data_IF_860103926215
#
_entry.id   IF_860103926215
#
_cell.length_a   1.000
_cell.length_b   1.000
_cell.length_c   1.000
_cell.angle_alpha   90.00
_cell.angle_beta   90.00
_cell.angle_gamma   90.00
#
_symmetry.space_group_name_H-M   'P 1'
#
loop_
_entity.id
_entity.type
_entity.pdbx_description
1 polymer ?
#
# COMPACT_ATOMS: atom_id res chain seq x y z
N UNK A 1 -6.92 16.35 -58.83
CA UNK A 1 -6.02 16.88 -57.22
C UNK A 1 -6.14 17.10 -56.79
N UNK A 2 -6.82 17.01 -55.40
CA UNK A 2 -7.30 17.47 -54.15
C UNK A 2 -6.79 17.10 -53.02
N UNK A 3 -5.55 17.84 -52.67
CA UNK A 3 -4.82 17.31 -51.33
C UNK A 3 -5.49 18.08 -50.30
N UNK A 4 -6.32 17.92 -49.17
CA UNK A 4 -7.04 18.09 -48.23
C UNK A 4 -5.78 17.62 -46.84
N UNK A 5 -5.40 18.50 -46.36
CA UNK A 5 -4.59 18.79 -45.13
C UNK A 5 -5.04 19.08 -43.85
N UNK A 6 -4.45 18.16 -43.02
CA UNK A 6 -4.80 18.59 -41.49
C UNK A 6 -3.59 17.32 -40.87
N UNK A 7 -2.44 17.98 -40.27
CA UNK A 7 -1.57 17.40 -39.30
C UNK A 7 -0.43 16.44 -41.05
N UNK A 8 -0.14 16.78 -41.49
CA UNK A 8 1.46 16.70 -42.15
C UNK A 8 1.21 15.42 -42.54
N UNK A 9 0.77 14.45 -42.52
CA UNK A 9 1.08 13.14 -43.66
C UNK A 9 0.09 13.17 -44.36
N UNK A 10 0.35 13.10 -45.73
CA UNK A 10 -0.52 12.70 -46.77
C UNK A 10 -0.93 11.24 -47.16
N UNK A 11 -2.63 10.88 -46.42
CA UNK A 11 -2.94 10.21 -46.46
C UNK A 11 -3.51 9.21 -48.37
N UNK A 12 -2.63 8.93 -48.70
CA UNK A 12 -3.20 8.52 -50.30
C UNK A 12 -4.40 7.36 -50.09
N UNK A 13 -5.48 8.49 -50.74
CA UNK A 13 -6.99 7.51 -50.94
C UNK A 13 -6.93 6.61 -51.52
N UNK A 14 -6.26 5.74 -52.37
CA UNK A 14 -5.95 4.79 -52.33
C UNK A 14 -5.28 3.89 -51.94
N UNK A 15 -4.66 3.81 -50.65
CA UNK A 15 -3.83 3.03 -49.80
C UNK A 15 -4.70 3.24 -47.95
N UNK A 16 -4.62 1.71 -47.83
CA UNK A 16 -5.50 1.37 -46.42
C UNK A 16 -4.41 1.84 -45.23
N UNK A 17 -4.56 2.03 -44.48
CA UNK A 17 -4.34 2.33 -42.75
C UNK A 17 -4.13 1.25 -42.07
N UNK A 18 -2.63 1.03 -41.35
CA UNK A 18 -2.53 0.48 -40.12
C UNK A 18 -2.11 1.49 -39.26
N UNK A 19 -3.30 1.47 -38.38
CA UNK A 19 -2.81 2.56 -37.18
C UNK A 19 -2.78 1.73 -35.70
N UNK A 20 -2.23 2.29 -34.80
CA UNK A 20 -2.12 1.38 -33.20
C UNK A 20 -2.71 2.54 -31.95
N UNK A 21 -3.52 1.73 -31.37
CA UNK A 21 -4.07 2.28 -30.53
C UNK A 21 -3.41 2.07 -29.28
N UNK A 22 -3.32 2.62 -27.97
CA UNK A 22 -2.67 2.10 -26.55
C UNK A 22 -3.70 0.91 -25.97
N UNK A 23 -5.03 1.24 -25.90
CA UNK A 23 -6.42 0.78 -25.35
C UNK A 23 -6.11 1.12 -24.11
N UNK A 24 -5.87 2.31 -23.61
CA UNK A 24 -5.74 2.79 -22.30
C UNK A 24 -6.01 4.43 -22.08
N UNK A 25 -6.87 4.85 -21.14
CA UNK A 25 -6.78 6.02 -21.27
C UNK A 25 -5.37 7.07 -21.08
N UNK A 26 -4.66 6.51 -20.44
CA UNK A 26 -3.16 7.40 -19.91
C UNK A 26 -2.34 6.45 -19.50
N UNK A 27 -1.19 6.88 -19.35
CA UNK A 27 -0.27 6.47 -18.40
C UNK A 27 0.76 5.44 -19.91
N UNK A 28 0.86 5.53 -20.66
CA UNK A 28 1.37 4.84 -21.90
C UNK A 28 2.26 5.62 -22.61
N UNK A 29 3.73 4.71 -23.43
CA UNK A 29 4.33 6.23 -23.82
C UNK A 29 4.56 4.95 -25.41
N UNK A 30 5.89 5.22 -26.45
CA UNK A 30 6.39 4.80 -27.16
C UNK A 30 5.55 3.42 -28.04
N UNK A 31 4.44 4.50 -28.26
CA UNK A 31 3.44 3.78 -29.16
C UNK A 31 3.85 3.49 -30.70
N UNK A 32 3.95 2.70 -31.32
CA UNK A 32 3.85 2.97 -32.87
C UNK A 32 3.51 3.97 -33.83
N UNK A 33 4.12 4.23 -34.63
CA UNK A 33 3.80 5.02 -35.59
C UNK A 33 2.93 4.23 -36.89
N UNK A 34 1.49 4.85 -37.16
CA UNK A 34 0.94 4.49 -38.06
C UNK A 34 1.81 4.09 -39.26
N UNK A 35 1.01 3.72 -40.24
CA UNK A 35 1.91 3.45 -41.61
C UNK A 35 0.37 3.35 -42.98
N UNK A 36 0.67 3.46 -44.07
CA UNK A 36 -0.36 3.24 -45.21
C UNK A 36 -0.07 1.80 -46.12
N UNK A 37 -0.71 1.19 -46.28
CA UNK A 37 -0.42 -0.10 -47.57
C UNK A 37 -0.95 -0.16 -48.29
N UNK A 38 -1.20 -0.63 -49.77
CA UNK A 38 -1.48 -0.86 -50.78
C UNK A 38 -2.33 -1.49 -50.30
N UNK A 39 -3.94 -1.61 -50.83
CA UNK A 39 -4.77 -2.68 -50.73
C UNK A 39 -4.58 -4.03 -51.14
N UNK A 40 -4.58 -4.60 -49.89
CA UNK A 40 -4.50 -6.24 -50.11
C UNK A 40 -3.28 -6.79 -50.22
N UNK A 41 -2.32 -5.70 -49.76
CA UNK A 41 -1.03 -6.50 -49.98
C UNK A 41 -1.01 -7.24 -48.78
N UNK A 42 0.62 -6.87 -48.29
CA UNK A 42 1.06 -7.43 -46.83
C UNK A 42 1.51 -6.15 -46.14
N UNK A 43 0.72 -6.44 -44.88
CA UNK A 43 1.27 -5.24 -43.78
C UNK A 43 1.98 -6.28 -42.45
N UNK A 44 2.87 -5.24 -41.97
CA UNK A 44 4.32 -5.91 -41.28
C UNK A 44 3.68 -5.43 -39.89
N UNK A 45 2.92 -6.17 -38.41
CA UNK A 45 3.03 -5.59 -37.53
C UNK A 45 4.47 -4.88 -36.77
N UNK A 46 4.41 -3.69 -36.13
CA UNK A 46 5.21 -2.79 -35.58
C UNK A 46 6.06 -3.92 -34.58
N UNK A 47 7.36 -3.99 -34.39
CA UNK A 47 8.44 -4.46 -33.57
C UNK A 47 8.49 -3.58 -32.51
N UNK A 48 8.01 -2.08 -32.30
CA UNK A 48 8.29 -1.43 -31.34
C UNK A 48 7.31 -1.77 -30.16
N UNK A 49 7.92 -1.93 -28.45
CA UNK A 49 7.15 -2.63 -27.74
C UNK A 49 6.47 -1.13 -26.86
N UNK A 50 5.23 -1.02 -26.91
CA UNK A 50 4.63 -0.20 -26.14
C UNK A 50 4.80 0.02 -24.69
N UNK A 51 5.13 0.92 -23.86
CA UNK A 51 5.35 0.38 -22.31
C UNK A 51 4.14 1.56 -21.95
N UNK A 52 3.31 0.50 -20.45
CA UNK A 52 2.26 1.53 -19.35
C UNK A 52 2.55 1.17 -18.33
N UNK A 53 2.77 2.33 -17.70
CA UNK A 53 2.80 2.12 -16.01
C UNK A 53 1.89 0.89 -15.35
N UNK A 54 2.64 0.04 -14.57
CA UNK A 54 1.71 -0.77 -13.47
C UNK A 54 1.62 -2.20 -14.66
N UNK A 55 2.01 -2.42 -15.91
CA UNK A 55 1.65 -3.29 -16.64
C UNK A 55 2.36 -3.80 -17.92
N UNK A 56 2.09 -5.02 -18.21
CA UNK A 56 3.25 -5.69 -19.43
C UNK A 56 2.16 -5.46 -20.52
N UNK A 57 3.15 -5.04 -21.63
CA UNK A 57 2.40 -5.40 -23.33
C UNK A 57 2.33 -6.68 -23.32
N UNK A 58 1.06 -7.39 -23.70
CA UNK A 58 0.84 -8.61 -23.66
C UNK A 58 1.22 -8.83 -25.70
N UNK A 59 -0.08 -8.07 -26.10
CA UNK A 59 0.01 -8.25 -27.86
C UNK A 59 -0.41 -7.51 -28.60
N UNK A 60 -0.82 -7.33 -29.84
CA UNK A 60 -1.81 -6.37 -30.58
C UNK A 60 -2.96 -7.51 -30.73
N UNK A 61 -4.13 -6.46 -30.83
CA UNK A 61 -5.47 -7.72 -30.95
C UNK A 61 -6.27 -6.62 -32.10
N UNK A 62 -6.83 -7.25 -33.23
CA UNK A 62 -7.77 -6.55 -34.19
C UNK A 62 -8.95 -5.45 -33.06
N UNK A 63 -9.30 -5.92 -31.80
CA UNK A 63 -10.54 -5.31 -31.18
C UNK A 63 -10.09 -4.98 -30.01
N UNK A 64 -10.42 -3.87 -29.31
CA UNK A 64 -9.92 -3.08 -27.92
C UNK A 64 -10.51 -4.54 -26.52
N UNK A 65 -11.84 -4.95 -26.72
CA UNK A 65 -11.63 -6.23 -25.50
C UNK A 65 -10.87 -7.42 -26.01
N UNK A 66 -9.83 -7.53 -27.08
CA UNK A 66 -9.31 -8.69 -27.10
C UNK A 66 -9.77 -9.61 -27.55
N UNK A 67 -11.18 -9.86 -27.87
CA UNK A 67 -11.63 -11.07 -28.90
C UNK A 67 -11.46 -11.09 -30.59
N UNK A 68 -11.02 -10.38 -30.76
CA UNK A 68 -10.39 -10.03 -32.32
C UNK A 68 -9.11 -11.04 -32.23
N UNK A 69 -8.59 -11.05 -33.46
CA UNK A 69 -7.06 -11.66 -33.83
C UNK A 69 -6.19 -11.16 -33.51
N UNK A 70 -5.38 -11.80 -32.82
CA UNK A 70 -4.00 -11.47 -31.85
C UNK A 70 -3.19 -11.13 -32.61
N UNK A 71 -1.78 -10.55 -32.68
CA UNK A 71 -0.62 -10.34 -33.56
C UNK A 71 0.33 -10.29 -32.80
N UNK A 72 1.30 -10.48 -32.51
CA UNK A 72 2.72 -10.34 -32.35
C UNK A 72 3.46 -8.70 -33.15
N UNK A 73 4.55 -8.29 -32.73
CA UNK A 73 5.33 -7.43 -33.35
C UNK A 73 5.74 -8.55 -34.54
N UNK A 74 6.16 -7.87 -35.30
CA UNK A 74 6.82 -8.31 -36.78
C UNK A 74 6.01 -9.36 -37.71
N UNK A 75 4.95 -9.68 -37.09
CA UNK A 75 3.88 -10.48 -37.95
C UNK A 75 3.81 -9.70 -39.06
N UNK A 76 2.82 -10.87 -39.63
CA UNK A 76 2.41 -10.13 -41.45
C UNK A 76 0.54 -10.61 -41.42
N UNK A 77 0.14 -9.58 -41.94
CA UNK A 77 -0.88 -10.06 -42.69
C UNK A 77 -1.59 -9.51 -43.80
N UNK A 78 -2.65 -9.62 -44.60
CA UNK A 78 -3.03 -8.82 -45.88
C UNK A 78 -3.91 -8.24 -44.75
N UNK A 79 -3.63 -6.94 -45.68
CA UNK A 79 -4.78 -5.70 -45.10
C UNK A 79 -5.49 -5.09 -46.56
N UNK A 80 -6.81 -5.31 -46.28
CA UNK A 80 -7.89 -4.87 -47.14
C UNK A 80 -8.35 -3.68 -47.11
N UNK A 81 -8.60 -3.03 -46.05
CA UNK A 81 -9.74 -2.08 -44.97
C UNK A 81 -8.46 -1.19 -43.99
N UNK A 82 -8.94 -0.15 -43.48
CA UNK A 82 -8.08 0.63 -42.23
C UNK A 82 -8.64 -0.41 -40.90
N UNK A 83 -7.30 -0.53 -40.69
CA UNK A 83 -7.15 -1.63 -39.11
C UNK A 83 -6.61 -0.92 -38.43
N UNK A 84 -7.41 -0.76 -36.96
CA UNK A 84 -6.85 -0.60 -35.89
C UNK A 84 -6.42 -1.58 -34.96
N UNK A 85 -4.99 -1.82 -34.61
CA UNK A 85 -4.78 -2.50 -33.61
C UNK A 85 -4.63 -2.23 -32.36
N UNK A 86 -5.23 -3.01 -30.95
CA UNK A 86 -5.50 -2.38 -29.97
C UNK A 86 -4.64 -3.35 -29.22
N UNK A 87 -3.84 -2.45 -28.34
CA UNK A 87 -2.40 -3.23 -27.32
C UNK A 87 -3.47 -3.85 -26.51
N UNK A 88 -3.16 -4.89 -25.56
CA UNK A 88 -3.42 -5.46 -24.74
C UNK A 88 -2.15 -5.39 -23.46
N UNK A 89 -2.79 -5.85 -22.01
CA UNK A 89 -2.29 -5.18 -21.33
C UNK A 89 -2.51 -6.42 -20.06
N UNK A 90 -1.26 -6.76 -19.67
CA UNK A 90 -1.59 -8.08 -18.39
C UNK A 90 -0.40 -6.94 -17.14
N UNK A 91 -1.37 -7.03 -15.64
CA UNK A 91 -0.87 -5.89 -14.91
C UNK A 91 0.20 -6.63 -14.38
N UNK A 92 1.10 -5.68 -14.13
CA UNK A 92 2.31 -6.66 -13.47
C UNK A 92 1.54 -7.25 -12.02
N UNK A 93 2.87 -8.44 -11.43
CA UNK A 93 2.19 -8.95 -10.55
C UNK A 93 3.24 -8.00 -8.97
N UNK A 94 4.17 -7.38 -9.28
CA UNK A 94 5.60 -6.44 -8.84
C UNK A 94 5.09 -4.95 -8.43
N UNK A 95 3.90 -4.71 -8.68
CA UNK A 95 3.86 -2.77 -8.30
C UNK A 95 3.63 -2.78 -6.90
N UNK A 96 4.98 -1.82 -6.73
CA UNK A 96 4.61 -1.69 -5.23
C UNK A 96 4.07 -1.08 -4.14
N UNK A 97 3.76 -1.18 -2.94
CA UNK A 97 2.85 -0.02 -2.54
C UNK A 97 3.78 -0.04 -1.03
N UNK A 98 3.09 1.40 -0.15
CA UNK A 98 3.90 1.30 1.15
C UNK A 98 3.05 1.07 1.89
N UNK A 99 3.36 0.57 3.61
CA UNK A 99 2.38 0.69 4.72
C UNK A 99 3.57 1.54 5.58
N UNK A 100 2.40 2.12 5.73
CA UNK A 100 3.01 3.18 7.35
C UNK A 100 2.47 2.71 8.22
N UNK A 101 3.27 2.85 9.67
CA UNK A 101 3.04 2.63 10.90
C UNK A 101 3.33 3.86 11.97
N UNK A 102 2.43 4.11 12.08
CA UNK A 102 2.23 4.87 13.51
C UNK A 102 1.84 4.32 14.65
N UNK A 103 3.29 4.83 15.81
CA UNK A 103 3.39 4.16 17.36
C UNK A 103 3.22 5.64 17.79
N UNK A 104 1.94 5.12 18.93
CA UNK A 104 1.96 6.25 20.07
C UNK A 104 2.67 6.68 20.47
N UNK A 105 3.32 7.83 21.09
CA UNK A 105 4.14 8.34 21.69
C UNK A 105 4.28 8.53 23.58
N UNK A 106 4.63 8.44 24.20
CA UNK A 106 4.45 8.09 25.51
C UNK A 106 3.37 9.29 26.36
N UNK A 107 2.87 10.70 25.45
CA UNK A 107 2.13 11.31 25.84
C UNK A 107 0.82 11.05 25.69
N UNK A 108 0.35 9.74 24.84
CA UNK A 108 -0.52 8.90 24.23
C UNK A 108 -0.66 10.24 22.88
N UNK A 109 0.24 10.69 22.34
CA UNK A 109 -0.64 11.71 20.91
C UNK A 109 0.37 10.45 19.50
N UNK A 110 -0.02 10.45 18.63
CA UNK A 110 0.75 9.73 17.55
C UNK A 110 1.33 10.84 16.61
N UNK A 111 2.68 10.35 16.25
CA UNK A 111 3.39 11.13 15.28
C UNK A 111 2.47 11.86 13.79
N UNK A 112 2.73 13.09 13.52
CA UNK A 112 2.73 13.36 12.30
C UNK A 112 3.16 12.30 11.16
N UNK A 113 4.15 11.77 11.33
CA UNK A 113 5.08 10.95 10.40
C UNK A 113 5.00 9.66 10.19
N UNK A 114 5.13 8.49 9.53
CA UNK A 114 5.46 7.26 10.34
C UNK A 114 6.30 7.17 10.87
N UNK A 115 6.06 6.62 12.13
CA UNK A 115 7.36 6.03 12.90
C UNK A 115 8.47 4.66 12.12
N UNK A 116 7.49 3.78 11.15
CA UNK A 116 7.72 2.88 10.32
C UNK A 116 7.06 2.86 8.97
N UNK A 117 8.08 2.55 8.37
CA UNK A 117 7.61 2.25 6.66
C UNK A 117 7.73 0.44 6.00
N UNK A 118 6.83 -0.25 5.65
CA UNK A 118 7.05 -1.69 5.48
C UNK A 118 7.18 -1.32 3.38
N UNK A 119 7.71 -2.20 2.40
CA UNK A 119 7.36 -1.41 0.95
C UNK A 119 6.54 -3.30 0.46
N UNK A 120 6.23 -3.74 0.46
CA UNK A 120 4.98 -4.41 -0.25
C UNK A 120 5.09 -4.56 -2.08
N UNK A 121 4.63 -5.38 -2.63
CA UNK A 121 4.36 -5.69 -3.54
C UNK A 121 3.17 -6.46 -4.01
N UNK A 122 2.13 -6.17 -5.13
CA UNK A 122 0.89 -6.50 -5.37
C UNK A 122 0.83 -6.49 -6.93
N UNK A 123 -0.45 -7.19 -7.64
CA UNK A 123 -0.72 -7.34 -8.58
C UNK A 123 -1.66 -5.55 -8.42
N UNK A 124 -1.22 -5.03 -9.86
CA UNK A 124 -1.92 -3.87 -10.37
C UNK A 124 -3.22 -4.28 -10.53
N UNK A 125 -3.82 -2.90 -9.78
CA UNK A 125 -5.29 -3.00 -10.14
C UNK A 125 -5.93 -4.20 -8.58
N UNK A 126 -5.42 -4.80 -8.23
CA UNK A 126 -5.93 -5.86 -6.96
C UNK A 126 -6.00 -5.02 -5.50
N UNK A 127 -7.12 -5.31 -5.24
CA UNK A 127 -7.39 -4.74 -3.55
C UNK A 127 -6.31 -5.85 -2.70
N UNK A 128 -5.58 -5.41 -1.80
CA UNK A 128 -4.24 -5.22 -1.34
C UNK A 128 -5.10 -5.28 0.47
N UNK A 129 -4.40 -5.97 1.45
CA UNK A 129 -4.65 -6.21 2.53
C UNK A 129 -3.42 -5.87 3.51
N UNK A 130 -3.07 -4.68 4.79
CA UNK A 130 -1.78 -4.56 5.06
C UNK A 130 -1.45 -5.32 6.30
N UNK A 131 -1.92 -6.90 6.08
CA UNK A 131 -2.44 -7.82 7.60
C UNK A 131 -2.62 -7.29 8.96
N UNK A 132 -2.04 -8.61 9.58
CA UNK A 132 -1.96 -7.96 10.71
C UNK A 132 0.25 -7.75 11.28
N UNK A 133 0.28 -7.27 11.94
CA UNK A 133 2.16 -6.93 12.30
C UNK A 133 1.81 -6.74 14.17
N UNK A 134 2.66 -7.80 14.77
CA UNK A 134 2.99 -7.66 15.94
C UNK A 134 3.93 -6.84 15.92
N UNK A 135 3.98 -5.29 16.75
CA UNK A 135 4.84 -4.50 17.43
C UNK A 135 5.21 -4.37 18.94
N UNK A 136 6.54 -5.11 19.28
CA UNK A 136 6.86 -5.48 20.38
C UNK A 136 6.92 -3.79 21.64
N UNK A 137 6.37 -3.94 22.77
CA UNK A 137 5.43 -2.97 23.05
C UNK A 137 3.76 -1.89 22.54
N UNK A 138 3.72 -2.46 21.65
CA UNK A 138 2.48 -2.32 20.72
C UNK A 138 1.39 -2.41 20.91
N UNK A 139 0.21 -2.43 21.06
CA UNK A 139 -0.95 -2.77 20.46
C UNK A 139 -1.80 -2.04 19.09
N UNK A 140 -2.46 -3.04 18.13
CA UNK A 140 -3.00 -2.39 17.03
C UNK A 140 -4.64 -1.09 17.44
N UNK A 141 -4.22 0.15 17.35
CA UNK A 141 -5.52 0.54 17.96
C UNK A 141 -6.30 0.68 16.69
N UNK A 142 -7.70 -0.49 16.37
CA UNK A 142 -8.55 -0.60 15.67
C UNK A 142 -9.57 -0.30 15.57
N UNK A 143 -10.10 1.19 16.82
CA UNK A 143 -10.45 2.41 16.20
C UNK A 143 -10.27 3.34 16.29
N UNK A 144 -8.97 3.94 15.73
CA UNK A 144 -8.46 4.97 15.58
C UNK A 144 -8.48 4.79 13.77
N UNK A 145 -9.40 6.36 13.88
CA UNK A 145 -10.29 7.12 12.65
C UNK A 145 -9.26 6.98 11.17
N UNK A 146 -7.53 7.12 11.17
CA UNK A 146 -7.14 7.09 10.11
C UNK A 146 -6.36 5.90 9.96
N UNK A 147 -6.63 4.92 10.11
CA UNK A 147 -6.41 3.48 9.91
C UNK A 147 -6.83 3.41 8.41
N UNK A 148 -5.89 2.81 7.38
CA UNK A 148 -6.64 2.30 6.31
C UNK A 148 -5.33 0.98 5.56
N UNK A 149 -6.47 -0.01 6.13
CA UNK A 149 -6.34 -1.54 6.18
C UNK A 149 -6.04 -1.72 4.53
N UNK A 150 -6.73 -1.37 3.92
CA UNK A 150 -6.83 -1.87 2.33
C UNK A 150 -6.86 -0.96 1.11
N UNK A 151 -6.53 -1.24 -0.32
CA UNK A 151 -6.58 -0.29 -1.21
C UNK A 151 -5.94 -1.28 -2.41
N UNK A 152 -6.65 -0.65 -3.62
CA UNK A 152 -6.04 -1.07 -4.32
C UNK A 152 -4.77 -0.54 -4.97
N UNK A 153 -4.28 -1.55 -5.27
CA UNK A 153 -2.19 -1.55 -5.98
C UNK A 153 -2.83 -0.64 -7.69
N UNK A 154 -2.71 0.49 -6.90
CA UNK A 154 -2.53 1.58 -8.33
C UNK A 154 -1.33 1.11 -8.94
N UNK A 155 -1.18 1.63 -10.37
CA UNK A 155 -0.40 1.67 -11.78
C UNK A 155 1.07 2.61 -11.22
N UNK A 156 0.91 3.45 -10.63
CA UNK A 156 2.21 4.70 -10.39
C UNK A 156 2.48 4.33 -9.02
N UNK A 157 2.51 2.62 -8.19
CA UNK A 157 2.99 2.86 -6.73
C UNK A 157 2.29 3.02 -5.98
N UNK A 158 1.34 4.48 -5.88
CA UNK A 158 1.10 5.42 -4.93
C UNK A 158 -0.25 5.00 -3.97
N UNK A 159 0.03 3.88 -3.93
CA UNK A 159 -1.23 2.92 -2.40
C UNK A 159 -0.39 2.84 -1.50
N UNK A 160 -0.77 4.01 -0.70
CA UNK A 160 0.10 3.67 0.99
C UNK A 160 -1.31 3.38 1.91
N UNK A 161 -0.86 2.55 2.46
CA UNK A 161 -1.97 1.81 3.82
C UNK A 161 -1.18 2.40 4.97
N UNK A 162 -2.44 2.82 6.02
CA UNK A 162 -2.02 3.40 7.39
C UNK A 162 -1.86 2.17 8.31
N UNK A 163 -1.27 2.13 9.91
CA UNK A 163 -1.83 1.71 10.97
C UNK A 163 -1.38 2.24 11.81
N UNK A 164 -2.31 2.72 13.21
CA UNK A 164 -2.03 2.89 14.33
C UNK A 164 -1.96 2.13 15.29
N UNK A 165 -1.31 2.72 16.36
CA UNK A 165 -0.88 1.58 17.27
C UNK A 165 -0.46 2.30 18.78
N UNK A 166 -1.67 1.50 19.72
CA UNK A 166 -1.55 2.16 21.15
C UNK A 166 -0.03 1.66 21.57
N UNK A 167 0.46 2.15 22.56
CA UNK A 167 1.85 2.00 23.37
C UNK A 167 1.59 1.48 24.06
N UNK A 168 1.84 0.17 24.98
CA UNK A 168 1.90 -0.84 26.00
C UNK A 168 2.45 -0.32 27.84
N UNK A 169 2.23 -0.06 28.36
CA UNK A 169 3.08 0.06 29.93
C UNK A 169 2.53 -0.92 30.47
N UNK A 170 3.27 -1.36 31.54
CA UNK A 170 3.65 -1.83 32.79
C UNK A 170 3.63 -1.10 34.17
N UNK A 171 2.89 -1.34 34.79
CA UNK A 171 2.84 -0.90 36.26
C UNK A 171 3.51 -2.06 36.90
N UNK A 172 3.55 -1.43 38.11
CA UNK A 172 4.30 -2.27 38.84
C UNK A 172 3.93 -1.91 40.44
N UNK A 173 3.91 -2.60 41.36
CA UNK A 173 3.95 -2.46 42.99
C UNK A 173 4.53 -3.76 43.58
N UNK A 174 5.53 -3.18 44.21
CA UNK A 174 7.04 -3.71 44.40
C UNK A 174 7.32 -3.25 45.90
N UNK A 175 7.31 -4.52 46.75
CA UNK A 175 7.61 -4.14 47.90
C UNK A 175 8.18 -3.77 48.93
N UNK A 176 9.30 -3.25 48.22
CA UNK A 176 10.93 -2.48 48.39
C UNK A 176 11.27 -3.84 49.47
N UNK A 177 12.04 -3.53 49.98
CA UNK A 177 13.37 -3.91 50.76
C UNK A 177 12.78 -4.86 52.12
N UNK A 178 12.01 -4.11 52.76
CA UNK A 178 10.92 -4.76 54.10
C UNK A 178 9.29 -4.93 53.63
N UNK A 179 8.80 -5.05 52.49
CA UNK A 179 7.47 -5.66 52.23
C UNK A 179 7.66 -7.13 52.31
N UNK A 180 6.64 -7.43 52.82
CA UNK A 180 6.41 -9.10 53.20
C UNK A 180 5.26 -9.92 52.11
N UNK A 181 5.23 -9.21 50.54
CA UNK A 181 4.35 -9.93 49.86
C UNK A 181 5.42 -9.54 48.64
N UNK A 182 4.39 -10.40 47.78
CA UNK A 182 5.02 -10.77 46.31
C UNK A 182 5.02 -9.19 45.17
N UNK A 183 5.63 -8.91 44.14
CA UNK A 183 4.81 -7.65 43.37
C UNK A 183 3.98 -7.98 42.17
N UNK A 184 3.35 -7.10 42.30
CA UNK A 184 2.29 -7.48 41.31
C UNK A 184 2.57 -6.21 39.89
N UNK A 185 2.38 -7.07 38.71
CA UNK A 185 2.80 -6.70 37.60
C UNK A 185 1.74 -6.64 37.19
N UNK A 186 1.53 -5.49 36.49
CA UNK A 186 -0.37 -4.97 35.29
C UNK A 186 0.34 -4.74 34.09
N UNK A 187 0.84 -5.86 32.87
CA UNK A 187 1.04 -5.75 31.72
C UNK A 187 -0.40 -4.92 31.15
N UNK A 188 0.47 -4.63 29.80
CA UNK A 188 -0.45 -3.98 28.79
C UNK A 188 -1.60 -2.93 28.84
N UNK A 189 -1.05 -2.22 29.88
CA UNK A 189 -1.76 -0.62 30.28
C UNK A 189 -1.48 0.30 29.21
N UNK A 190 -2.63 1.38 29.30
CA UNK A 190 -2.71 2.22 27.79
C UNK A 190 -2.77 3.41 28.66
N UNK A 191 -1.83 4.47 27.89
CA UNK A 191 -2.21 5.71 28.02
C UNK A 191 -3.57 6.26 28.61
N UNK A 192 -3.83 7.32 29.58
CA UNK A 192 -4.80 7.72 29.97
C UNK A 192 -5.80 7.02 30.59
N UNK A 193 -5.55 5.79 30.61
CA UNK A 193 -6.41 4.85 31.61
C UNK A 193 -6.11 4.93 33.16
N UNK A 194 -7.44 4.72 33.74
CA UNK A 194 -6.70 4.01 34.84
C UNK A 194 -6.13 3.64 35.76
N UNK A 195 -5.06 3.78 36.71
CA UNK A 195 -4.00 3.01 37.28
C UNK A 195 -4.74 1.81 37.67
N UNK A 196 -3.94 0.93 37.49
CA UNK A 196 -4.65 -0.47 38.16
C UNK A 196 -4.48 -0.31 39.75
N UNK A 197 -5.41 -1.06 40.33
CA UNK A 197 -5.04 -0.66 41.85
C UNK A 197 -4.16 -2.20 42.40
N UNK A 198 -3.65 -1.43 43.71
CA UNK A 198 -2.82 -2.80 44.01
C UNK A 198 -3.67 -3.66 44.70
N UNK A 199 -4.14 -4.79 44.65
CA UNK A 199 -4.97 -6.13 44.91
C UNK A 199 -4.48 -6.32 46.44
N UNK A 200 -4.57 -6.44 47.78
CA UNK A 200 -4.09 -7.62 48.80
C UNK A 200 -3.13 -6.77 49.89
N UNK A 201 -2.96 -6.84 50.69
CA UNK A 201 -2.74 -6.82 51.83
C UNK A 201 -0.97 -6.27 51.81
N UNK A 202 -0.54 -5.18 52.32
CA UNK A 202 0.33 -4.54 52.65
C UNK A 202 1.48 -4.88 53.79
N UNK A 203 1.75 -6.20 53.40
CA UNK A 203 2.28 -6.69 54.74
C UNK A 203 4.07 -6.30 55.23
N UNK A 204 4.08 -5.84 55.93
CA UNK A 204 6.21 -5.77 56.76
C UNK A 204 6.66 -6.79 57.27
N UNK A 205 7.80 -6.66 56.91
CA UNK A 205 8.92 -7.44 58.08
C UNK A 205 8.84 -7.04 59.29
N UNK A 206 8.67 -7.45 60.67
CA UNK A 206 9.06 -7.43 61.98
C UNK A 206 9.68 -6.10 62.34
N UNK A 207 8.44 -4.94 62.74
CA UNK A 207 9.11 -3.40 63.04
C UNK A 207 9.09 -2.06 61.99
N UNK A 208 8.26 -3.04 60.76
CA UNK A 208 8.12 -2.09 59.59
C UNK A 208 6.83 -1.87 59.45
N UNK A 209 6.09 -0.67 58.74
CA UNK A 209 4.89 -0.31 58.61
C UNK A 209 5.02 0.60 57.29
N UNK A 210 3.95 0.31 56.58
CA UNK A 210 3.65 0.32 55.13
C UNK A 210 3.05 1.78 55.45
N UNK A 211 3.78 2.56 54.65
CA UNK A 211 3.43 4.44 54.63
C UNK A 211 2.30 4.51 53.07
N UNK A 212 3.07 3.59 52.26
CA UNK A 212 2.46 4.39 51.33
C UNK A 212 3.40 3.75 50.07
N UNK A 213 2.91 4.55 48.92
CA UNK A 213 3.98 3.97 47.26
C UNK A 213 4.56 5.22 47.51
N UNK A 214 6.23 4.79 46.70
CA UNK A 214 6.67 5.87 46.17
C UNK A 214 7.15 5.51 44.84
N UNK A 215 7.32 6.56 43.80
CA UNK A 215 6.05 7.85 43.70
C UNK A 215 4.66 7.33 44.37
N UNK A 216 4.00 8.26 44.69
CA UNK A 216 2.58 8.30 44.80
C UNK A 216 1.89 7.89 43.70
N UNK A 217 0.64 7.07 43.67
CA UNK A 217 -0.21 6.66 42.90
C UNK A 217 -0.82 7.27 41.68
N UNK A 218 -0.38 8.13 40.99
CA UNK A 218 -1.28 8.75 40.08
C UNK A 218 -2.45 8.03 39.49
N UNK A 219 -3.26 8.57 39.04
CA UNK A 219 -5.02 8.04 38.97
C UNK A 219 -5.17 7.50 37.52
N UNK A 220 -4.04 7.94 36.78
CA UNK A 220 -3.76 7.69 35.28
C UNK A 220 -2.37 6.99 34.86
N UNK A 221 -2.16 6.36 34.15
CA UNK A 221 -1.15 5.09 33.52
C UNK A 221 -0.55 6.26 32.09
N UNK A 222 0.87 6.90 32.92
CA UNK A 222 1.05 7.51 31.98
C UNK A 222 2.72 7.22 31.09
N UNK A 223 3.17 6.08 31.88
CA UNK A 223 4.61 5.66 31.45
C UNK A 223 4.19 4.18 32.01
N UNK A 224 5.73 3.82 31.90
CA UNK A 224 6.11 1.94 32.76
C UNK A 224 6.27 3.02 33.54
N UNK A 225 5.98 2.76 35.60
CA UNK A 225 5.84 2.97 36.69
C UNK A 225 6.39 1.90 37.38
N UNK A 226 6.98 1.52 38.40
CA UNK A 226 7.01 1.06 39.48
C UNK A 226 7.10 1.89 40.52
N UNK A 227 5.85 1.40 41.54
CA UNK A 227 5.62 2.13 42.89
C UNK A 227 6.00 1.11 43.89
N UNK A 228 7.23 1.63 44.30
CA UNK A 228 7.55 1.14 46.10
C UNK A 228 7.17 1.00 46.91
N UNK A 229 7.02 0.33 48.17
CA UNK A 229 6.51 0.23 49.38
C UNK A 229 6.96 0.71 50.25
#
# INVERSE_FOLDING_TARGET
QDNWHVDGVLLEKSKVSLSYNANAPAGWDNMPDGKQYIKDSSATVSTKIPVREGYNFDSWNTKADGSGTTYAGGETFTISEDTTLYAQWLPKGDTKYVIEYYLQNDDGTYPDSASRTDIREGTTGAIVNSGEIGIDGYTYDEEHKLNVSTGEVKADGSLVLKRYYKKQFTVTYDPGTHGAFEAQVYDKQYYGEATPKFDGETAAEDGYTFKGWNPEVKEKVSGNITYTA
#
